data_IF_908850834740
#
_entry.id   IF_908850834740
#
_cell.length_a   1.000
_cell.length_b   1.000
_cell.length_c   1.000
_cell.angle_alpha   90.00
_cell.angle_beta   90.00
_cell.angle_gamma   90.00
#
_symmetry.space_group_name_H-M   'P 1'
#
loop_
_entity.id
_entity.type
_entity.pdbx_description
1 polymer ?
#
# COMPACT_ATOMS: atom_id res chain seq x y z
N UNK A 1 1.70 -4.20 21.10
CA UNK A 1 1.34 -5.76 22.31
C UNK A 1 0.00 -6.19 21.82
N UNK A 2 -0.57 -7.00 21.70
CA UNK A 2 -1.79 -7.55 21.59
C UNK A 2 -2.52 -7.58 23.10
N UNK A 3 -4.32 -6.92 22.83
CA UNK A 3 -4.62 -7.21 23.95
C UNK A 3 -4.71 -9.14 24.46
N UNK A 4 -3.90 -9.15 25.87
CA UNK A 4 -4.38 -10.50 26.07
C UNK A 4 -5.64 -11.02 26.75
N UNK A 5 -6.84 -10.68 26.53
CA UNK A 5 -7.50 -10.54 26.74
C UNK A 5 -9.01 -9.52 26.31
N UNK A 6 -10.00 -10.19 26.20
CA UNK A 6 -11.54 -9.11 25.54
C UNK A 6 -12.26 -8.03 26.41
N UNK A 7 -11.09 -7.99 28.01
CA UNK A 7 -11.34 -6.77 28.98
C UNK A 7 -10.43 -5.82 28.41
N UNK A 8 -8.86 -6.21 28.34
CA UNK A 8 -7.91 -5.22 27.73
C UNK A 8 -8.47 -4.61 26.54
N UNK A 9 -8.88 -5.21 25.60
CA UNK A 9 -9.42 -5.03 24.35
C UNK A 9 -10.70 -4.22 24.10
N UNK A 10 -11.67 -4.25 24.60
CA UNK A 10 -12.96 -3.09 25.23
C UNK A 10 -12.33 -2.14 25.42
N UNK A 11 -11.21 -1.97 26.94
CA UNK A 11 -10.67 -1.07 27.23
C UNK A 11 -9.71 0.01 26.30
N UNK A 12 -9.07 -0.94 25.39
CA UNK A 12 -8.23 0.03 24.26
C UNK A 12 -8.89 0.59 23.38
N UNK A 13 -10.27 0.05 22.92
CA UNK A 13 -11.30 0.57 21.81
C UNK A 13 -12.36 1.68 22.39
N UNK A 14 -12.27 1.71 24.00
CA UNK A 14 -12.80 2.50 24.61
C UNK A 14 -14.42 2.29 24.70
N UNK A 15 -14.81 1.09 24.73
CA UNK A 15 -16.12 0.99 24.52
C UNK A 15 -16.41 -0.57 25.80
N UNK A 16 -17.35 -0.83 25.94
CA UNK A 16 -17.63 -1.66 27.35
C UNK A 16 -17.62 -3.01 26.77
N UNK A 17 -17.05 -3.99 27.71
CA UNK A 17 -16.63 -5.44 27.26
C UNK A 17 -18.07 -6.32 27.33
N UNK A 18 -19.54 -5.81 27.46
CA UNK A 18 -20.75 -6.46 26.92
C UNK A 18 -20.84 -6.19 24.99
N UNK A 19 -20.33 -4.83 25.01
CA UNK A 19 -20.59 -4.38 23.56
C UNK A 19 -19.84 -5.17 22.42
N UNK A 20 -18.21 -5.37 23.11
CA UNK A 20 -17.04 -6.31 22.32
C UNK A 20 -17.86 -7.98 22.36
N UNK A 21 -18.48 -8.55 23.75
CA UNK A 21 -19.07 -9.52 23.85
C UNK A 21 -20.63 -10.19 22.83
N UNK A 22 -21.26 -9.07 22.34
CA UNK A 22 -22.27 -8.80 21.70
C UNK A 22 -21.93 -8.87 20.43
N UNK A 23 -20.89 -8.31 19.71
CA UNK A 23 -20.19 -8.22 18.48
C UNK A 23 -19.65 -9.68 17.85
N UNK A 24 -19.17 -10.43 19.14
CA UNK A 24 -18.53 -11.58 19.12
C UNK A 24 -19.16 -12.99 18.79
N UNK A 25 -20.56 -12.64 19.92
CA UNK A 25 -21.71 -13.70 19.62
C UNK A 25 -22.40 -13.64 18.07
N UNK A 26 -22.03 -12.10 17.53
CA UNK A 26 -22.87 -11.80 16.25
C UNK A 26 -22.14 -11.97 15.29
N UNK A 27 -20.77 -12.64 15.18
CA UNK A 27 -20.17 -12.46 14.29
C UNK A 27 -20.25 -10.44 13.39
N UNK A 28 -20.34 -9.85 14.43
CA UNK A 28 -20.58 -8.40 13.72
C UNK A 28 -19.49 -7.78 13.96
N UNK A 29 -18.28 -7.26 13.40
CA UNK A 29 -17.58 -6.70 13.15
C UNK A 29 -17.88 -5.05 12.84
N UNK A 30 -17.97 -3.94 13.58
CA UNK A 30 -18.72 -2.73 13.41
C UNK A 30 -17.41 -1.89 12.35
N UNK A 31 -18.48 -1.63 11.34
CA UNK A 31 -17.31 -1.17 9.96
C UNK A 31 -17.07 0.30 10.50
N UNK A 32 -17.88 1.09 11.19
CA UNK A 32 -17.40 2.52 11.73
C UNK A 32 -16.75 2.67 12.66
N UNK A 33 -15.67 1.50 13.66
CA UNK A 33 -14.94 1.32 14.21
C UNK A 33 -13.78 1.11 13.48
N UNK A 34 -13.78 -0.15 12.28
CA UNK A 34 -12.69 -0.43 11.39
C UNK A 34 -12.30 0.71 10.57
N UNK A 35 -13.02 2.00 10.06
CA UNK A 35 -12.80 2.76 9.57
C UNK A 35 -12.23 4.16 10.10
N UNK A 36 -12.38 3.80 11.63
CA UNK A 36 -12.10 5.36 12.57
C UNK A 36 -10.55 4.93 12.62
N UNK A 37 -10.13 3.46 12.88
CA UNK A 37 -9.11 2.89 13.59
C UNK A 37 -8.03 3.48 11.95
N UNK A 38 -8.37 2.55 10.92
CA UNK A 38 -7.76 2.88 9.58
C UNK A 38 -7.37 4.44 9.74
N UNK A 39 -8.34 5.59 9.82
CA UNK A 39 -7.81 6.71 9.68
C UNK A 39 -7.11 7.49 10.28
N UNK A 40 -7.18 7.15 11.93
CA UNK A 40 -6.52 7.79 13.24
C UNK A 40 -5.13 6.82 13.12
N UNK A 41 -5.09 5.61 13.10
CA UNK A 41 -3.69 4.79 13.21
C UNK A 41 -3.38 4.57 12.05
N UNK A 42 -3.60 4.76 10.75
CA UNK A 42 -3.24 4.10 9.50
C UNK A 42 -3.26 2.53 9.45
N UNK A 43 -4.05 1.86 10.51
CA UNK A 43 -4.51 0.87 10.05
C UNK A 43 -5.05 0.11 8.56
N UNK A 44 -4.49 -0.83 8.24
CA UNK A 44 -5.59 -1.60 7.34
C UNK A 44 -6.26 -1.99 7.11
N UNK A 45 -7.36 -1.83 6.22
CA UNK A 45 -8.96 -2.13 6.33
C UNK A 45 -9.14 -4.02 6.09
N UNK A 46 -8.00 -4.39 5.16
CA UNK A 46 -8.21 -5.33 4.68
C UNK A 46 -7.49 -6.62 5.71
N UNK A 47 -7.01 -5.89 6.54
CA UNK A 47 -6.30 -6.35 7.34
C UNK A 47 -7.60 -6.90 9.18
N UNK A 48 -8.09 -5.48 9.10
CA UNK A 48 -9.39 -5.56 9.93
C UNK A 48 -10.52 -6.27 9.79
N UNK A 49 -10.55 -6.00 8.71
CA UNK A 49 -11.81 -6.95 8.31
C UNK A 49 -11.93 -8.21 7.56
N UNK A 50 -10.77 -8.92 7.31
CA UNK A 50 -10.37 -9.86 6.21
C UNK A 50 -9.40 -10.79 6.69
N UNK A 51 -8.84 -9.97 7.55
CA UNK A 51 -7.43 -10.57 8.68
C UNK A 51 -6.49 -10.73 7.41
N UNK A 52 -6.52 -10.67 6.85
CA UNK A 52 -5.71 -10.05 5.02
C UNK A 52 -4.16 -9.21 5.45
N UNK A 53 -3.19 -9.62 4.77
CA UNK A 53 -2.29 -8.52 4.56
C UNK A 53 -1.93 -7.72 5.94
N UNK A 54 -0.77 -7.00 5.97
CA UNK A 54 -0.23 -5.97 6.72
C UNK A 54 -0.98 -5.32 7.61
N UNK A 55 -0.89 -5.55 9.11
CA UNK A 55 -1.86 -4.46 9.85
C UNK A 55 -1.40 -3.07 9.57
N UNK A 56 0.14 -2.64 9.45
CA UNK A 56 -0.03 -1.13 8.86
C UNK A 56 0.24 -1.82 7.50
N UNK A 57 -0.06 -0.57 6.42
CA UNK A 57 0.09 -0.56 5.31
C UNK A 57 1.53 -0.60 4.80
N UNK A 58 2.56 -1.88 4.51
CA UNK A 58 3.94 -0.73 4.25
C UNK A 58 3.86 0.02 3.22
N UNK A 59 4.67 1.19 3.72
CA UNK A 59 4.62 2.64 2.66
C UNK A 59 5.04 2.04 1.36
N UNK A 60 3.78 1.66 0.34
CA UNK A 60 3.72 0.53 -0.56
C UNK A 60 4.98 0.12 -1.06
N UNK A 61 5.52 -0.96 -0.71
CA UNK A 61 6.61 -1.79 -1.08
C UNK A 61 7.60 -1.60 -2.79
N UNK A 62 6.36 -0.49 -3.56
CA UNK A 62 7.00 -0.28 -4.73
C UNK A 62 7.97 0.24 -4.89
N UNK A 63 8.18 0.91 -3.97
CA UNK A 63 9.93 1.60 -3.20
C UNK A 63 10.96 1.02 -2.26
N UNK A 64 10.88 -0.62 -2.25
CA UNK A 64 11.05 -1.04 -2.05
C UNK A 64 13.22 -1.16 -2.24
N UNK A 65 13.38 -0.53 -3.06
CA UNK A 65 14.72 0.00 -3.46
C UNK A 65 15.17 1.56 -3.71
N UNK A 66 15.84 1.71 -2.56
CA UNK A 66 16.32 3.25 -2.64
C UNK A 66 16.65 4.09 -3.75
N UNK A 67 16.87 3.47 -4.65
CA UNK A 67 17.57 4.27 -6.18
C UNK A 67 16.04 4.69 -6.54
N UNK A 68 14.92 3.64 -6.63
CA UNK A 68 13.32 4.00 -6.81
C UNK A 68 12.73 5.32 -6.20
N UNK A 69 13.37 5.28 -4.85
CA UNK A 69 12.86 6.00 -4.34
C UNK A 69 13.18 7.14 -4.54
N UNK A 70 14.58 7.77 -4.44
CA UNK A 70 15.53 8.71 -4.97
C UNK A 70 14.73 9.32 -6.12
N UNK A 71 14.94 8.84 -7.28
CA UNK A 71 14.25 8.86 -8.40
C UNK A 71 12.95 9.91 -8.60
N UNK A 72 12.15 9.07 -7.77
CA UNK A 72 11.05 9.45 -7.45
C UNK A 72 10.50 11.37 -6.63
N UNK A 73 11.15 10.92 -5.54
CA UNK A 73 11.68 12.06 -4.92
C UNK A 73 12.14 13.58 -5.91
N UNK A 74 13.38 13.06 -6.39
CA UNK A 74 13.88 14.29 -7.59
C UNK A 74 12.85 14.51 -8.50
N UNK A 75 11.93 13.68 -9.14
CA UNK A 75 11.28 13.98 -9.96
C UNK A 75 9.92 14.44 -9.02
N UNK A 76 9.53 14.73 -8.33
CA UNK A 76 8.08 15.44 -7.65
C UNK A 76 8.69 16.75 -7.56
N UNK A 77 10.48 17.33 -7.05
CA UNK A 77 10.78 18.55 -6.85
C UNK A 77 10.99 19.21 -8.44
N UNK A 78 10.78 18.71 -9.38
CA UNK A 78 11.26 18.89 -10.78
C UNK A 78 9.91 19.94 -10.96
N UNK A 79 9.94 21.19 -12.05
CA UNK A 79 8.41 21.73 -12.67
C UNK A 79 8.03 20.81 -13.51
N UNK A 80 6.76 21.37 -14.10
CA UNK A 80 5.77 20.65 -14.75
C UNK A 80 6.44 20.44 -16.43
N UNK A 81 7.17 21.46 -16.77
CA UNK A 81 8.21 21.10 -18.28
C UNK A 81 9.08 20.24 -18.16
N UNK A 82 10.01 20.23 -17.13
CA UNK A 82 11.10 19.33 -16.86
C UNK A 82 10.59 18.15 -16.55
N UNK A 83 9.62 18.09 -15.84
CA UNK A 83 8.87 16.72 -15.49
C UNK A 83 8.37 15.95 -16.99
N UNK A 84 7.92 16.62 -17.79
CA UNK A 84 7.27 16.25 -19.07
C UNK A 84 8.41 15.71 -20.18
N UNK A 85 9.15 16.88 -19.91
CA UNK A 85 11.03 16.74 -20.53
C UNK A 85 11.22 15.10 -20.52
N UNK A 86 11.31 14.40 -18.50
CA UNK A 86 11.91 13.56 -18.47
C UNK A 86 11.27 12.10 -18.65
N UNK A 87 9.44 12.37 -18.93
CA UNK A 87 8.39 11.56 -19.44
C UNK A 87 9.19 11.34 -20.55
N UNK A 88 8.93 12.25 -21.76
CA UNK A 88 9.31 11.87 -23.27
C UNK A 88 10.34 10.98 -23.04
N UNK A 89 11.07 11.30 -22.98
CA UNK A 89 12.96 10.60 -22.99
C UNK A 89 13.17 9.65 -22.35
N UNK A 90 12.02 8.96 -21.83
CA UNK A 90 12.05 7.87 -20.60
C UNK A 90 10.80 7.05 -21.41
N UNK A 91 10.12 7.85 -22.28
CA UNK A 91 9.22 7.08 -23.23
C UNK A 91 10.00 6.60 -24.27
N UNK A 92 10.56 7.77 -25.30
CA UNK A 92 11.94 7.35 -26.06
C UNK A 92 12.87 6.21 -25.84
N UNK A 93 13.19 6.05 -24.88
CA UNK A 93 14.23 5.13 -24.48
C UNK A 93 13.69 3.88 -24.32
N UNK A 94 12.31 3.70 -24.01
CA UNK A 94 11.65 2.53 -23.49
C UNK A 94 11.44 1.83 -24.62
N UNK A 95 10.66 2.71 -25.93
CA UNK A 95 10.16 2.60 -27.10
C UNK A 95 11.58 1.72 -27.82
N UNK A 96 12.67 2.44 -28.02
CA UNK A 96 14.14 2.05 -28.74
C UNK A 96 14.52 0.52 -27.97
N UNK A 97 14.49 0.59 -26.70
CA UNK A 97 14.82 -0.58 -26.08
C UNK A 97 14.17 -2.20 -26.84
N UNK A 98 12.52 -1.79 -26.70
CA UNK A 98 11.88 -2.71 -27.41
C UNK A 98 11.67 -3.09 -28.83
N UNK A 99 12.35 -2.19 -29.94
CA UNK A 99 12.47 -2.05 -31.19
C UNK A 99 14.05 -3.20 -31.09
N UNK A 100 14.87 -2.59 -30.24
CA UNK A 100 16.05 -3.39 -30.21
C UNK A 100 16.11 -4.74 -30.06
N UNK A 101 14.97 -5.20 -29.26
CA UNK A 101 15.20 -6.80 -28.64
C UNK A 101 14.91 -7.26 -29.56
N UNK A 102 13.15 -6.39 -30.45
CA UNK A 102 12.81 -7.66 -31.90
C UNK A 102 13.75 -7.22 -32.69
N UNK A 103 14.52 -6.58 -33.43
CA UNK A 103 15.23 -6.69 -34.19
C UNK A 103 16.56 -7.94 -33.44
N UNK A 104 17.09 -7.96 -32.61
CA UNK A 104 17.69 -8.72 -32.42
C UNK A 104 17.13 -9.95 -32.37
N UNK A 105 15.63 -10.37 -31.95
CA UNK A 105 15.14 -11.19 -31.71
C UNK A 105 14.73 -12.09 -33.14
N UNK A 106 14.79 -10.96 -33.87
CA UNK A 106 14.20 -11.65 -35.89
C UNK A 106 15.84 -12.18 -36.38
N UNK A 107 16.85 -11.15 -35.91
CA UNK A 107 18.11 -11.60 -36.82
C UNK A 107 18.37 -12.52 -35.65
N UNK A 108 17.93 -13.44 -34.65
CA UNK A 108 18.68 -14.82 -34.04
C UNK A 108 17.87 -15.96 -34.75
N UNK A 109 17.39 -16.17 -35.72
CA UNK A 109 16.33 -17.48 -36.21
C UNK A 109 16.92 -18.62 -35.91
N UNK A 110 16.00 -19.29 -35.05
CA UNK A 110 15.61 -20.57 -34.68
C UNK A 110 16.36 -21.69 -36.07
#
# INVERSE_FOLDING_TARGET
MAAPNDAALAKALGISPQTLGSWRARASIPYGLCMNLARTDGISLDWLLLGRGAMLPEPHALLADESVVAILATLQGLDAKDQEHVHRVALDRKLLRELQQEVVRLRTPN
#
